data_IF_346878341828
#
_entry.id   IF_346878341828
#
_cell.length_a   1.000
_cell.length_b   1.000
_cell.length_c   1.000
_cell.angle_alpha   90.00
_cell.angle_beta   90.00
_cell.angle_gamma   90.00
#
_symmetry.space_group_name_H-M   'P 1'
#
loop_
_entity.id
_entity.type
_entity.pdbx_description
1 polymer ?
#
# COMPACT_ATOMS: atom_id res chain seq x y z
N UNK A 1 14.07 -32.85 -45.37
CA UNK A 1 13.00 -33.89 -45.86
C UNK A 1 14.09 -34.69 -46.74
N UNK A 2 14.89 -35.89 -46.74
CA UNK A 2 15.13 -36.87 -47.56
C UNK A 2 14.63 -37.49 -48.33
N UNK A 3 15.01 -36.84 -50.12
CA UNK A 3 14.51 -37.46 -51.33
C UNK A 3 14.33 -39.10 -51.56
N UNK A 4 13.46 -39.53 -51.44
CA UNK A 4 13.31 -40.86 -51.88
C UNK A 4 14.36 -41.42 -53.03
N UNK A 5 15.03 -42.16 -52.72
CA UNK A 5 16.14 -42.76 -53.41
C UNK A 5 15.62 -42.90 -55.19
N UNK A 6 16.31 -42.96 -56.49
CA UNK A 6 15.30 -43.62 -57.46
C UNK A 6 15.70 -44.46 -57.60
N UNK A 7 14.45 -45.33 -58.59
CA UNK A 7 14.54 -46.24 -58.20
C UNK A 7 15.24 -47.46 -59.39
N UNK A 8 16.94 -47.42 -59.15
CA UNK A 8 17.66 -48.32 -60.21
C UNK A 8 17.04 -49.19 -61.05
N UNK A 9 17.01 -49.26 -62.41
CA UNK A 9 15.93 -50.12 -63.27
C UNK A 9 17.40 -50.61 -63.74
N UNK A 10 18.38 -50.06 -64.32
CA UNK A 10 19.07 -50.36 -64.99
C UNK A 10 20.49 -50.46 -64.03
N UNK A 11 21.93 -51.71 -64.85
CA UNK A 11 23.58 -51.24 -63.89
C UNK A 11 24.01 -49.95 -64.53
N UNK A 12 23.21 -49.71 -65.86
CA UNK A 12 24.26 -48.26 -66.01
C UNK A 12 24.09 -46.85 -64.74
N UNK A 13 22.40 -46.97 -64.24
CA UNK A 13 22.24 -45.88 -62.97
C UNK A 13 22.79 -46.19 -61.84
N UNK A 14 23.29 -47.12 -61.75
CA UNK A 14 24.66 -47.78 -60.46
C UNK A 14 25.96 -46.85 -60.90
N UNK A 15 26.61 -46.51 -61.97
CA UNK A 15 27.97 -46.15 -62.22
C UNK A 15 27.39 -44.33 -61.90
N UNK A 16 26.07 -44.40 -62.19
CA UNK A 16 26.06 -42.64 -62.36
C UNK A 16 25.83 -42.29 -60.96
N UNK A 17 25.46 -43.27 -60.17
CA UNK A 17 25.10 -43.11 -58.67
C UNK A 17 26.51 -42.99 -58.09
N UNK A 18 27.14 -43.94 -58.25
CA UNK A 18 28.29 -44.02 -57.64
C UNK A 18 29.32 -42.82 -58.06
N UNK A 19 28.76 -42.30 -59.05
CA UNK A 19 29.93 -40.55 -60.00
C UNK A 19 29.19 -39.67 -59.07
N UNK A 20 27.94 -39.70 -58.45
CA UNK A 20 27.55 -38.26 -58.01
C UNK A 20 28.06 -38.83 -56.62
N UNK A 21 27.78 -39.99 -55.84
CA UNK A 21 28.44 -40.73 -54.97
C UNK A 21 30.03 -40.07 -54.61
N UNK A 22 30.71 -40.19 -55.50
CA UNK A 22 32.42 -40.13 -55.48
C UNK A 22 32.56 -38.44 -55.27
N UNK A 23 31.95 -37.66 -56.43
CA UNK A 23 31.82 -36.09 -56.43
C UNK A 23 31.09 -35.64 -55.41
N UNK A 24 30.21 -35.75 -54.56
CA UNK A 24 29.64 -35.70 -53.17
C UNK A 24 30.80 -35.78 -52.07
N UNK A 25 31.28 -37.03 -52.22
CA UNK A 25 32.79 -37.16 -50.98
C UNK A 25 33.27 -36.09 -51.41
N UNK A 26 34.42 -36.16 -52.76
CA UNK A 26 35.17 -34.84 -52.84
C UNK A 26 35.00 -33.43 -52.49
N UNK A 27 33.74 -33.19 -52.99
CA UNK A 27 33.19 -31.71 -52.19
C UNK A 27 33.11 -32.39 -50.36
N UNK A 28 32.88 -32.69 -50.43
CA UNK A 28 32.24 -33.36 -48.75
C UNK A 28 33.35 -33.07 -48.25
N UNK A 29 34.80 -33.97 -48.55
CA UNK A 29 36.39 -33.88 -48.00
C UNK A 29 36.67 -32.43 -48.70
N UNK A 30 36.68 -31.46 -49.70
CA UNK A 30 36.88 -30.37 -49.40
C UNK A 30 36.34 -29.30 -48.82
N UNK A 31 35.19 -28.99 -48.62
CA UNK A 31 34.40 -28.37 -47.63
C UNK A 31 34.76 -28.37 -46.30
N UNK A 32 34.93 -29.42 -45.42
CA UNK A 32 35.48 -30.10 -44.51
C UNK A 32 36.73 -29.40 -44.00
N UNK A 33 37.80 -29.67 -45.27
CA UNK A 33 39.14 -29.23 -45.26
C UNK A 33 39.19 -27.54 -45.33
N UNK A 34 37.97 -27.25 -45.94
CA UNK A 34 38.15 -25.55 -45.89
C UNK A 34 37.46 -25.39 -44.74
N UNK A 35 36.80 -25.74 -43.92
CA UNK A 35 36.00 -25.46 -41.98
C UNK A 35 37.34 -25.81 -41.25
N UNK A 36 37.88 -26.69 -41.58
CA UNK A 36 38.94 -26.99 -40.45
C UNK A 36 40.18 -26.14 -40.84
N UNK A 37 40.36 -25.58 -41.55
CA UNK A 37 41.19 -24.76 -42.22
C UNK A 37 40.72 -22.98 -41.13
N UNK A 38 39.68 -22.45 -41.59
CA UNK A 38 39.12 -21.68 -40.77
C UNK A 38 38.95 -21.79 -39.77
N UNK A 39 38.78 -22.97 -38.70
CA UNK A 39 38.94 -22.93 -37.66
C UNK A 39 40.46 -23.26 -37.10
N UNK A 40 41.17 -23.15 -37.68
CA UNK A 40 42.69 -23.56 -36.89
C UNK A 40 42.69 -21.83 -37.58
N UNK A 41 42.45 -20.96 -38.59
CA UNK A 41 42.95 -19.21 -38.33
C UNK A 41 42.32 -18.99 -36.92
N UNK A 42 40.99 -19.12 -37.11
CA UNK A 42 40.09 -18.57 -35.51
C UNK A 42 40.67 -18.67 -34.61
N UNK A 43 41.06 -20.09 -33.94
CA UNK A 43 42.19 -20.30 -32.56
C UNK A 43 43.34 -19.34 -32.81
N UNK A 44 43.89 -19.54 -33.79
CA UNK A 44 45.42 -18.48 -34.08
C UNK A 44 45.52 -17.37 -34.01
N UNK A 45 44.34 -16.24 -34.57
CA UNK A 45 44.02 -15.14 -34.04
C UNK A 45 43.55 -14.98 -32.65
N UNK A 46 42.14 -15.58 -32.64
CA UNK A 46 41.59 -15.95 -30.46
C UNK A 46 43.40 -15.59 -29.87
N UNK A 47 44.32 -16.24 -30.06
CA UNK A 47 45.19 -17.15 -29.19
C UNK A 47 46.62 -16.02 -29.46
N UNK A 48 46.07 -15.08 -30.79
CA UNK A 48 47.62 -13.88 -31.18
C UNK A 48 47.94 -13.05 -30.29
N UNK A 49 46.74 -12.60 -29.33
CA UNK A 49 47.17 -11.57 -28.37
C UNK A 49 48.28 -12.02 -27.12
N UNK A 50 47.25 -13.25 -26.21
CA UNK A 50 48.21 -13.91 -25.23
C UNK A 50 49.78 -14.77 -26.05
N UNK A 51 50.22 -14.77 -27.06
CA UNK A 51 51.03 -14.87 -27.56
C UNK A 51 51.92 -13.87 -27.71
N UNK A 52 51.17 -12.99 -28.04
CA UNK A 52 52.40 -11.62 -28.43
C UNK A 52 52.69 -10.97 -27.39
N UNK A 53 51.68 -11.13 -26.17
CA UNK A 53 52.29 -10.24 -24.75
C UNK A 53 53.19 -11.29 -23.49
N UNK A 54 53.75 -12.93 -24.45
CA UNK A 54 54.38 -13.49 -23.88
C UNK A 54 53.48 -14.20 -22.56
N UNK A 55 52.05 -14.37 -22.82
CA UNK A 55 51.90 -15.14 -21.50
C UNK A 55 52.38 -16.39 -21.09
N UNK A 56 52.04 -16.95 -23.02
CA UNK A 56 52.40 -18.85 -22.36
C UNK A 56 54.32 -18.88 -22.43
N UNK A 57 55.06 -17.77 -22.32
CA UNK A 57 56.45 -17.90 -22.38
C UNK A 57 56.80 -17.59 -20.97
N UNK A 58 55.58 -17.06 -19.93
CA UNK A 58 55.85 -17.00 -18.63
C UNK A 58 56.33 -15.63 -18.51
N UNK A 59 56.47 -14.80 -19.40
CA UNK A 59 57.09 -12.95 -19.52
C UNK A 59 56.08 -11.95 -18.40
N UNK A 60 54.64 -12.33 -18.28
CA UNK A 60 53.97 -11.84 -17.58
C UNK A 60 53.97 -12.27 -16.23
N UNK A 61 54.01 -11.74 -15.01
CA UNK A 61 53.52 -12.34 -13.47
C UNK A 61 52.22 -11.38 -13.02
N UNK A 62 50.97 -12.39 -12.86
CA UNK A 62 50.23 -11.39 -12.15
C UNK A 62 50.40 -11.09 -10.86
N UNK A 63 49.92 -9.41 -10.52
CA UNK A 63 50.58 -8.81 -9.41
C UNK A 63 49.78 -9.49 -7.94
N UNK A 64 50.34 -9.71 -6.87
CA UNK A 64 50.02 -10.12 -5.89
C UNK A 64 48.63 -9.22 -4.87
N UNK A 65 47.64 -9.38 -4.72
CA UNK A 65 46.62 -8.58 -4.44
C UNK A 65 47.00 -9.03 -3.08
N UNK A 66 47.28 -7.49 -1.70
CA UNK A 66 47.18 -7.54 -0.97
C UNK A 66 45.51 -7.62 -0.17
N UNK A 67 45.32 -8.44 0.75
CA UNK A 67 43.87 -8.45 1.32
C UNK A 67 43.62 -6.85 2.35
N UNK A 68 42.57 -6.61 1.83
CA UNK A 68 42.17 -5.25 2.75
C UNK A 68 41.35 -5.20 3.61
N UNK A 69 41.60 -4.89 4.73
CA UNK A 69 40.86 -4.60 5.90
C UNK A 69 39.84 -4.26 5.92
N UNK A 70 38.66 -4.96 5.93
CA UNK A 70 37.27 -4.28 5.97
C UNK A 70 36.99 -3.92 7.54
N UNK A 71 36.84 -2.48 7.07
CA UNK A 71 36.27 -2.19 8.70
C UNK A 71 35.43 -2.04 9.22
N UNK A 72 34.63 -3.04 9.89
CA UNK A 72 33.23 -3.10 10.73
C UNK A 72 32.38 -1.47 10.59
N UNK A 73 31.12 -1.33 9.60
CA UNK A 73 30.62 0.01 10.08
C UNK A 73 30.09 0.39 11.37
N UNK A 74 30.09 1.10 11.96
CA UNK A 74 29.48 2.07 13.24
C UNK A 74 27.92 2.10 13.15
N UNK A 75 27.47 1.55 13.88
CA UNK A 75 25.90 0.94 14.35
C UNK A 75 25.07 2.68 14.30
N UNK A 76 23.91 2.38 13.44
CA UNK A 76 23.20 3.67 13.42
C UNK A 76 22.57 4.32 14.53
N UNK A 77 22.73 4.95 14.95
CA UNK A 77 21.77 6.19 16.08
C UNK A 77 20.57 5.02 16.98
N UNK A 78 20.11 5.17 18.00
CA UNK A 78 19.29 4.78 18.31
C UNK A 78 17.88 5.55 18.17
N UNK A 79 17.33 4.97 17.56
CA UNK A 79 16.07 5.55 17.31
C UNK A 79 14.53 5.85 18.68
N UNK A 80 14.49 7.00 18.71
CA UNK A 80 12.73 6.56 20.20
C UNK A 80 11.94 6.50 19.41
N UNK A 81 11.67 4.86 19.03
CA UNK A 81 10.44 4.24 18.59
C UNK A 81 9.07 4.98 19.26
N UNK A 82 9.32 4.82 20.60
CA UNK A 82 8.07 5.02 21.57
C UNK A 82 7.51 6.14 21.83
N UNK A 83 7.97 6.80 21.42
CA UNK A 83 7.89 8.46 21.58
C UNK A 83 7.67 9.50 20.07
N UNK A 84 7.82 8.64 19.13
CA UNK A 84 7.32 8.36 17.51
C UNK A 84 5.56 8.26 17.84
N UNK A 85 5.62 6.94 18.46
CA UNK A 85 3.88 6.18 18.41
C UNK A 85 3.72 7.67 19.08
N UNK A 86 3.95 7.89 20.36
CA UNK A 86 2.59 8.92 21.42
C UNK A 86 2.70 10.40 20.41
N UNK A 87 3.08 10.85 19.94
CA UNK A 87 3.49 11.87 18.45
C UNK A 87 2.26 11.80 17.79
N UNK A 88 2.34 10.45 17.09
CA UNK A 88 1.49 9.79 15.69
C UNK A 88 0.12 9.50 16.76
N UNK A 89 -0.06 9.69 17.63
CA UNK A 89 -1.22 9.05 18.62
C UNK A 89 -1.68 10.46 19.00
N UNK A 90 -0.71 11.52 19.59
CA UNK A 90 -1.66 12.94 19.59
C UNK A 90 -1.99 13.42 18.49
N UNK A 91 -1.36 13.45 17.36
CA UNK A 91 -1.38 13.95 16.27
C UNK A 91 -3.30 13.20 15.45
N UNK A 92 -3.34 12.12 15.71
CA UNK A 92 -4.87 11.26 15.92
C UNK A 92 -6.03 12.02 15.95
N UNK A 93 -5.26 12.63 17.46
CA UNK A 93 -6.57 12.80 18.82
C UNK A 93 -6.69 14.17 18.29
N UNK A 94 -5.74 14.58 17.88
CA UNK A 94 -6.03 16.52 17.82
C UNK A 94 -7.33 16.46 16.69
N UNK A 95 -8.39 16.96 16.82
CA UNK A 95 -9.83 17.65 15.91
C UNK A 95 -9.39 18.65 15.88
N UNK A 96 -9.30 18.74 14.47
CA UNK A 96 -9.91 19.99 13.82
C UNK A 96 -11.12 20.85 13.84
N UNK A 97 -11.09 22.30 14.04
CA UNK A 97 -12.18 23.22 14.30
C UNK A 97 -12.40 23.63 12.56
N UNK A 98 -11.26 23.67 12.01
CA UNK A 98 -11.89 24.09 10.47
C UNK A 98 -12.36 23.26 9.27
N UNK A 99 -12.56 22.13 9.60
CA UNK A 99 -12.87 20.47 9.07
C UNK A 99 -14.30 21.14 8.32
N UNK A 100 -14.55 21.42 7.17
CA UNK A 100 -15.70 21.01 6.20
C UNK A 100 -16.69 19.80 6.49
N UNK A 101 -17.84 20.33 6.61
CA UNK A 101 -18.64 18.79 7.17
C UNK A 101 -19.76 19.21 6.00
N UNK A 102 -20.23 19.87 5.47
CA UNK A 102 -21.30 20.10 4.43
C UNK A 102 -21.23 19.46 3.29
N UNK A 103 -20.35 17.96 3.01
CA UNK A 103 -20.34 17.31 1.79
C UNK A 103 -20.79 16.28 2.42
N UNK A 104 -20.53 16.04 4.04
CA UNK A 104 -20.98 14.16 4.85
C UNK A 104 -22.50 14.45 5.15
N UNK A 105 -23.11 15.53 5.15
CA UNK A 105 -24.39 15.68 6.16
C UNK A 105 -25.31 15.45 4.90
N UNK A 106 -25.93 14.75 5.09
CA UNK A 106 -27.17 14.20 4.54
C UNK A 106 -28.04 15.28 4.17
N UNK A 107 -28.53 15.82 2.79
CA UNK A 107 -29.16 17.19 2.69
C UNK A 107 -30.47 17.62 3.37
N UNK A 108 -31.14 16.73 3.43
CA UNK A 108 -32.49 16.63 3.88
C UNK A 108 -32.81 16.49 5.31
N UNK A 109 -31.37 16.38 5.69
CA UNK A 109 -30.88 15.73 7.22
C UNK A 109 -29.64 16.68 7.75
N UNK A 110 -29.68 17.73 8.17
CA UNK A 110 -28.25 18.69 8.73
C UNK A 110 -27.69 18.13 9.49
N UNK A 111 -28.14 16.92 10.45
CA UNK A 111 -27.89 16.94 11.58
C UNK A 111 -28.05 14.89 12.09
N UNK A 112 -27.59 14.00 10.74
CA UNK A 112 -26.90 13.37 10.49
C UNK A 112 -25.86 13.03 9.86
N UNK A 113 -24.91 11.92 10.35
CA UNK A 113 -23.88 11.71 9.51
C UNK A 113 -23.65 9.60 9.52
N UNK A 114 -22.70 9.60 8.80
CA UNK A 114 -22.85 8.26 8.91
C UNK A 114 -21.58 7.78 8.09
N UNK A 115 -20.58 7.08 8.07
CA UNK A 115 -19.07 6.47 7.80
C UNK A 115 -19.73 5.89 6.53
N UNK A 116 -18.54 5.93 5.02
CA UNK A 116 -18.84 5.24 3.79
C UNK A 116 -18.69 3.76 4.26
N UNK A 117 -19.77 2.94 3.77
CA UNK A 117 -20.16 2.15 3.81
C UNK A 117 -20.99 1.57 5.19
N UNK A 118 -21.90 2.56 5.40
CA UNK A 118 -22.99 2.28 6.62
C UNK A 118 -23.82 2.65 6.05
N UNK A 119 -25.17 1.41 6.39
CA UNK A 119 -26.21 1.52 5.42
C UNK A 119 -27.03 2.67 5.69
N UNK A 120 -27.78 3.10 5.27
CA UNK A 120 -28.91 4.73 5.95
C UNK A 120 -30.21 3.75 6.76
N UNK A 121 -30.16 2.18 6.96
CA UNK A 121 -31.05 1.83 7.87
C UNK A 121 -30.10 1.93 9.38
N UNK A 122 -29.12 2.04 9.94
CA UNK A 122 -28.34 2.71 11.10
C UNK A 122 -28.63 3.94 11.05
N UNK A 123 -28.94 4.64 10.58
CA UNK A 123 -29.29 6.38 10.91
C UNK A 123 -30.73 6.06 11.20
N UNK A 124 -31.65 5.64 10.02
CA UNK A 124 -33.04 5.23 10.89
C UNK A 124 -33.04 4.47 11.71
N UNK A 125 -32.51 3.41 12.32
CA UNK A 125 -32.73 2.76 13.58
C UNK A 125 -32.28 3.13 14.56
N UNK A 126 -31.08 4.68 14.48
CA UNK A 126 -30.62 5.09 15.64
C UNK A 126 -31.35 6.42 16.05
N UNK A 127 -32.17 7.12 14.88
CA UNK A 127 -33.44 7.73 15.16
C UNK A 127 -34.50 7.30 15.66
N UNK A 128 -34.98 5.70 15.31
CA UNK A 128 -35.94 5.25 16.00
C UNK A 128 -35.80 4.69 17.85
N UNK A 129 -34.74 4.85 17.62
CA UNK A 129 -33.88 4.28 18.80
C UNK A 129 -34.12 2.65 19.51
N UNK A 130 -33.34 2.35 18.29
CA UNK A 130 -33.18 0.81 18.55
C UNK A 130 -31.76 0.34 19.20
N UNK A 131 -31.18 1.52 19.74
CA UNK A 131 -29.59 1.42 20.40
C UNK A 131 -30.13 2.15 21.96
N UNK A 132 -29.85 1.48 23.35
CA UNK A 132 -30.01 1.71 24.43
C UNK A 132 -28.95 3.05 24.92
N UNK A 133 -29.01 3.73 25.05
CA UNK A 133 -28.21 4.62 25.63
C UNK A 133 -26.95 4.12 27.03
N UNK A 134 -26.07 3.95 26.55
CA UNK A 134 -25.33 3.31 27.40
C UNK A 134 -24.20 4.60 28.53
N UNK A 135 -24.11 5.65 28.38
CA UNK A 135 -23.45 6.60 28.30
C UNK A 135 -23.71 7.99 27.95
N UNK A 136 -23.61 8.67 28.49
CA UNK A 136 -23.54 10.74 28.31
C UNK A 136 -22.00 11.13 28.54
N UNK A 137 -22.00 12.97 27.81
CA UNK A 137 -21.46 13.69 27.99
C UNK A 137 -21.79 14.71 28.03
N UNK A 138 -22.23 15.89 28.62
CA UNK A 138 -22.47 17.45 28.78
C UNK A 138 -21.89 18.05 28.45
N UNK A 139 -21.68 19.08 27.78
CA UNK A 139 -20.71 20.08 26.82
C UNK A 139 -20.92 21.39 27.02
N UNK A 140 -22.69 21.56 27.56
CA UNK A 140 -23.49 21.99 27.62
C UNK A 140 -22.83 23.76 28.64
N UNK A 141 -22.46 24.43 28.37
CA UNK A 141 -21.43 25.86 29.20
C UNK A 141 -19.87 25.75 29.39
N UNK A 142 -19.20 24.99 28.77
CA UNK A 142 -18.07 24.18 28.58
C UNK A 142 -17.35 25.59 27.77
N UNK A 143 -16.56 25.95 27.41
CA UNK A 143 -15.43 26.67 26.06
C UNK A 143 -15.41 25.49 24.98
N UNK A 144 -15.37 26.13 24.04
CA UNK A 144 -14.68 25.11 22.49
C UNK A 144 -13.62 24.55 23.06
N UNK A 145 -12.50 24.74 23.64
CA UNK A 145 -11.44 24.65 23.87
C UNK A 145 -11.39 22.92 24.92
N UNK A 146 -12.17 23.41 25.87
CA UNK A 146 -12.69 22.19 27.16
C UNK A 146 -13.41 21.02 26.63
N UNK A 147 -14.48 21.89 25.74
CA UNK A 147 -15.59 20.72 25.18
C UNK A 147 -14.82 20.17 24.27
N UNK A 148 -13.93 20.10 23.36
CA UNK A 148 -13.32 19.31 22.15
C UNK A 148 -12.40 18.26 23.19
N UNK A 149 -11.75 18.38 24.42
CA UNK A 149 -11.21 17.73 24.81
C UNK A 149 -12.12 16.70 25.69
N UNK A 150 -12.42 17.17 26.46
CA UNK A 150 -14.12 16.07 27.18
C UNK A 150 -14.61 15.65 26.17
N UNK A 151 -14.85 15.86 24.71
CA UNK A 151 -15.66 14.76 24.17
C UNK A 151 -14.51 13.71 23.30
N UNK A 152 -13.55 14.40 23.21
CA UNK A 152 -12.36 12.91 22.73
C UNK A 152 -11.87 12.34 23.63
N UNK A 153 -11.94 12.52 24.97
CA UNK A 153 -11.40 11.16 25.53
C UNK A 153 -12.85 10.94 26.50
N UNK A 154 -13.86 11.44 26.45
CA UNK A 154 -15.23 10.42 26.69
C UNK A 154 -15.38 9.38 25.09
N UNK A 155 -15.46 9.71 23.93
CA UNK A 155 -15.51 8.97 23.06
C UNK A 155 -14.70 7.88 22.84
N UNK A 156 -13.20 8.01 23.58
CA UNK A 156 -12.54 7.14 23.34
C UNK A 156 -12.64 5.73 24.70
N UNK A 157 -13.00 6.60 25.29
CA UNK A 157 -13.09 5.95 27.25
C UNK A 157 -14.81 4.99 26.95
N UNK A 158 -15.22 5.57 25.84
CA UNK A 158 -16.78 4.66 25.67
C UNK A 158 -16.60 3.65 24.89
N UNK A 159 -15.47 3.50 24.08
CA UNK A 159 -14.75 2.56 23.40
C UNK A 159 -14.33 1.66 23.58
N UNK A 160 -13.35 2.06 24.49
CA UNK A 160 -12.57 0.90 25.22
C UNK A 160 -13.63 0.46 26.43
N UNK A 161 -14.47 0.98 26.82
CA UNK A 161 -15.38 -0.07 27.61
C UNK A 161 -16.44 -0.23 26.83
N UNK A 162 -16.51 -0.74 25.54
CA UNK A 162 -17.53 -1.68 24.51
C UNK A 162 -18.64 -1.10 24.68
N UNK A 163 -19.11 0.50 25.24
CA UNK A 163 -19.98 0.83 24.67
C UNK A 163 -20.42 1.18 23.53
N UNK A 164 -22.03 0.74 22.81
CA UNK A 164 -21.70 0.78 21.60
C UNK A 164 -22.70 1.99 21.25
N UNK A 165 -23.58 2.78 22.02
CA UNK A 165 -24.58 4.18 21.82
C UNK A 165 -24.59 4.99 23.26
N UNK A 166 -24.18 5.96 22.56
CA UNK A 166 -24.07 7.41 23.93
C UNK A 166 -24.28 8.17 23.23
N UNK A 167 -24.56 9.27 23.97
CA UNK A 167 -25.63 10.29 24.25
C UNK A 167 -24.44 11.63 24.23
N UNK A 168 -24.30 12.93 23.47
CA UNK A 168 -23.48 13.86 23.65
C UNK A 168 -24.34 15.13 23.61
N UNK A 169 -24.76 16.24 24.63
CA UNK A 169 -25.33 16.96 24.99
C UNK A 169 -24.46 17.98 24.53
N UNK A 170 -24.82 18.97 23.74
CA UNK A 170 -24.26 20.30 23.52
C UNK A 170 -25.07 21.28 23.89
N UNK A 171 -26.16 21.05 24.31
CA UNK A 171 -26.89 22.59 24.63
C UNK A 171 -27.51 23.14 23.31
N UNK A 172 -28.50 23.99 23.66
CA UNK A 172 -29.11 24.66 22.51
C UNK A 172 -28.77 26.22 22.44
N UNK A 173 -27.62 26.51 22.82
CA UNK A 173 -27.11 27.68 22.57
C UNK A 173 -27.29 28.79 23.20
N UNK A 174 -28.32 28.70 24.27
CA UNK A 174 -28.88 29.83 25.04
C UNK A 174 -28.28 30.69 25.81
N UNK A 175 -27.32 30.01 26.62
CA UNK A 175 -26.55 30.42 27.20
C UNK A 175 -24.99 31.31 26.59
N UNK A 176 -25.46 31.16 25.40
CA UNK A 176 -23.36 31.78 24.67
C UNK A 176 -24.00 33.20 23.98
N UNK A 177 -22.72 34.35 24.24
CA UNK A 177 -22.85 35.34 23.64
C UNK A 177 -23.31 35.66 22.91
N UNK A 178 -24.38 36.48 21.90
CA UNK A 178 -25.43 36.24 20.84
C UNK A 178 -26.21 34.64 20.61
N UNK A 179 -27.00 33.89 21.48
CA UNK A 179 -27.77 32.95 21.65
C UNK A 179 -27.02 32.04 20.40
N UNK A 180 -26.10 31.76 19.59
CA UNK A 180 -25.76 31.15 18.92
C UNK A 180 -25.24 29.52 19.15
N UNK A 181 -25.56 28.28 18.96
CA UNK A 181 -25.46 26.98 19.58
C UNK A 181 -23.93 27.08 18.80
N UNK A 182 -23.16 27.40 19.29
CA UNK A 182 -21.33 27.14 18.88
C UNK A 182 -21.03 26.22 19.10
N UNK A 183 -21.15 25.22 20.25
CA UNK A 183 -20.85 24.21 20.45
C UNK A 183 -21.60 22.68 19.10
N UNK A 184 -22.65 23.10 18.78
CA UNK A 184 -23.49 22.37 18.12
C UNK A 184 -22.48 22.23 16.63
N UNK A 185 -22.40 22.90 15.77
CA UNK A 185 -21.74 22.47 14.37
C UNK A 185 -20.08 22.02 15.14
N UNK A 186 -19.77 22.37 16.20
CA UNK A 186 -18.26 21.90 16.52
C UNK A 186 -18.46 20.67 16.75
N UNK A 187 -19.12 20.10 17.74
CA UNK A 187 -19.40 18.57 18.11
C UNK A 187 -19.72 17.90 16.84
N UNK A 188 -20.37 18.02 15.91
CA UNK A 188 -20.67 17.50 14.60
C UNK A 188 -19.14 17.54 14.26
N UNK A 189 -18.37 18.08 13.89
CA UNK A 189 -17.22 18.23 13.37
C UNK A 189 -16.31 17.43 13.93
N UNK A 190 -16.13 17.23 15.60
CA UNK A 190 -15.51 16.61 16.13
C UNK A 190 -16.15 15.10 15.87
N UNK A 191 -16.69 14.65 16.28
CA UNK A 191 -17.39 13.71 16.27
C UNK A 191 -17.11 12.96 14.68
N UNK A 192 -16.97 13.34 13.64
CA UNK A 192 -17.04 13.22 12.41
C UNK A 192 -15.28 12.44 12.30
N UNK A 193 -14.32 13.32 13.06
CA UNK A 193 -13.03 12.70 12.90
C UNK A 193 -12.47 11.93 13.46
N UNK A 194 -13.36 11.39 14.80
CA UNK A 194 -13.16 10.16 15.21
C UNK A 194 -13.72 8.99 15.10
N UNK A 195 -12.76 7.72 14.93
CA UNK A 195 -12.84 6.75 14.04
C UNK A 195 -13.47 5.31 14.43
N UNK A 196 -13.79 5.65 15.80
CA UNK A 196 -14.48 4.93 16.73
C UNK A 196 -16.09 5.24 16.00
N UNK A 197 -16.51 6.90 15.74
CA UNK A 197 -17.67 7.12 15.44
C UNK A 197 -18.36 6.57 14.10
N UNK A 198 -19.58 5.74 13.63
CA UNK A 198 -19.42 4.81 12.97
C UNK A 198 -21.02 5.56 12.52
N UNK A 199 -21.66 6.42 13.27
CA UNK A 199 -23.07 7.08 12.56
C UNK A 199 -23.13 8.03 13.86
N UNK A 200 -24.18 9.23 13.79
CA UNK A 200 -24.83 9.57 14.58
C UNK A 200 -25.99 10.74 13.93
N UNK A 201 -27.20 10.72 14.82
CA UNK A 201 -28.69 11.76 15.00
C UNK A 201 -28.46 12.83 15.80
N UNK A 202 -29.46 13.65 15.20
CA UNK A 202 -30.08 14.27 16.42
C UNK A 202 -30.78 13.60 17.71
N UNK A 203 -30.77 14.02 18.58
CA UNK A 203 -31.14 13.13 19.53
C UNK A 203 -33.16 13.16 19.29
N UNK A 204 -33.87 12.25 19.94
CA UNK A 204 -35.22 12.25 20.18
C UNK A 204 -35.33 13.71 20.68
N UNK A 205 -37.00 14.13 21.07
CA UNK A 205 -37.46 15.36 21.86
C UNK A 205 -37.10 14.83 23.50
N UNK A 206 -37.47 13.64 24.10
CA UNK A 206 -37.02 12.78 25.30
C UNK A 206 -36.04 12.82 25.21
N UNK A 207 -34.67 12.48 24.65
CA UNK A 207 -33.31 12.59 24.98
C UNK A 207 -33.03 13.62 24.70
N UNK A 208 -33.46 14.78 24.84
CA UNK A 208 -32.54 15.97 24.15
C UNK A 208 -33.02 17.08 23.05
N UNK A 209 -33.37 16.23 22.07
CA UNK A 209 -33.83 17.15 20.74
C UNK A 209 -32.88 17.80 20.20
N UNK A 210 -32.73 19.11 19.35
CA UNK A 210 -32.02 19.96 18.83
C UNK A 210 -30.42 20.31 19.85
N UNK A 211 -30.22 19.69 21.06
CA UNK A 211 -29.55 20.24 22.04
C UNK A 211 -28.69 18.75 22.54
N UNK A 212 -28.93 17.84 21.63
CA UNK A 212 -28.07 16.63 21.85
C UNK A 212 -28.41 15.84 20.76
N UNK A 213 -27.09 15.23 20.60
CA UNK A 213 -26.55 13.91 19.52
C UNK A 213 -26.85 12.35 20.21
N UNK A 214 -27.09 11.90 19.39
CA UNK A 214 -27.00 10.18 19.98
C UNK A 214 -26.04 9.51 19.20
N UNK A 215 -25.32 8.67 19.45
CA UNK A 215 -23.71 8.41 18.48
C UNK A 215 -23.81 7.01 18.83
N UNK A 216 -23.54 6.52 18.11
CA UNK A 216 -23.10 4.83 17.46
C UNK A 216 -21.67 4.67 17.23
N UNK A 217 -21.33 3.89 18.00
CA UNK A 217 -19.83 3.65 18.28
C UNK A 217 -19.43 2.21 17.49
N UNK A 218 -18.57 2.39 16.93
CA UNK A 218 -17.75 0.92 15.93
C UNK A 218 -17.25 -0.09 17.59
N UNK A 219 -17.97 -1.65 16.92
CA UNK A 219 -17.45 -2.33 17.71
C UNK A 219 -16.17 -1.97 18.70
N UNK A 220 -15.52 -2.49 19.76
CA UNK A 220 -14.14 -2.78 19.94
C UNK A 220 -13.30 -3.61 20.10
#
# INVERSE_FOLDING_TARGET
MPSRPPSLKSLADLRQVQRELAEQREQQAQAEARRAAEAKKQLAEKNLFARAIGADTGATRPLRHKPVVVLAPTPPEPIARQHLRDEAQALREALSDEFDVSTLLDADDQMSFRRPGVGTEVTRKLRAGHWSLQGQIDLHGLRSDEAREALAQFIRQSWRNGLRCVRVVHGKGLGSPGKQPVLKLKAQRWLIQKKEVMAFVQARPSDGGAGALVVLLAPS
#
